data_IF_940738426025
#
_entry.id   IF_940738426025
#
_cell.length_a   1.000
_cell.length_b   1.000
_cell.length_c   1.000
_cell.angle_alpha   90.00
_cell.angle_beta   90.00
_cell.angle_gamma   90.00
#
_symmetry.space_group_name_H-M   'P 1'
#
loop_
_entity.id
_entity.type
_entity.pdbx_description
1 polymer ?
#
# COMPACT_ATOMS: atom_id res chain seq x y z
N UNK A 1 -1.67 -15.11 -15.18
CA UNK A 1 -0.19 -14.19 -14.54
C UNK A 1 -1.12 -12.37 -13.48
N UNK A 2 -0.80 -12.77 -12.03
CA UNK A 2 -1.57 -11.87 -11.60
C UNK A 2 -0.43 -11.05 -10.67
N UNK A 3 0.15 -9.92 -11.34
CA UNK A 3 1.25 -8.80 -10.82
C UNK A 3 0.83 -7.57 -11.22
N UNK A 4 0.86 -6.91 -10.77
CA UNK A 4 0.16 -4.84 -10.76
C UNK A 4 1.51 -4.17 -10.33
N UNK A 5 1.67 -2.81 -10.87
CA UNK A 5 2.79 -1.85 -10.85
C UNK A 5 2.01 -0.68 -11.39
N UNK A 6 1.74 -0.17 -9.95
CA UNK A 6 0.98 1.59 -9.89
C UNK A 6 2.23 2.63 -9.40
N UNK A 7 2.11 3.96 -10.39
CA UNK A 7 2.47 4.46 -9.75
C UNK A 7 1.29 5.86 -9.69
N UNK A 8 1.26 6.31 -8.21
CA UNK A 8 -0.01 7.43 -7.78
C UNK A 8 0.90 7.84 -6.49
N UNK A 9 0.00 8.85 -6.33
CA UNK A 9 -0.08 9.50 -5.40
C UNK A 9 -0.80 9.42 -3.77
N UNK A 10 -0.38 9.29 -2.75
CA UNK A 10 -1.17 9.14 -1.63
C UNK A 10 -2.17 10.01 -1.23
N UNK A 11 -3.71 9.89 -1.45
CA UNK A 11 -4.39 10.85 -1.20
C UNK A 11 -4.95 10.24 0.32
N UNK A 12 -4.71 9.49 1.33
CA UNK A 12 -5.50 9.08 2.40
C UNK A 12 -3.80 8.84 3.15
N UNK A 13 -4.20 9.14 4.80
CA UNK A 13 -3.56 8.56 5.58
C UNK A 13 -3.21 7.35 6.20
N UNK A 14 -1.71 7.35 6.27
CA UNK A 14 -1.69 5.30 6.38
C UNK A 14 -2.41 4.79 8.05
N UNK A 15 -3.90 4.00 7.31
CA UNK A 15 -3.76 3.53 8.47
C UNK A 15 -3.31 2.50 8.86
N UNK A 16 -2.20 2.10 10.05
CA UNK A 16 -1.99 0.99 10.96
C UNK A 16 -2.59 0.23 11.81
N UNK A 17 -2.81 -1.05 11.44
CA UNK A 17 -3.43 -2.06 12.40
C UNK A 17 -2.72 -3.28 12.93
N UNK A 18 -2.30 -3.47 14.20
CA UNK A 18 -2.38 -4.80 14.46
C UNK A 18 -3.18 -5.80 14.30
N UNK A 19 -2.61 -7.24 14.10
CA UNK A 19 -3.38 -8.44 13.14
C UNK A 19 -2.96 -9.03 14.81
N UNK A 20 -4.19 -9.22 15.65
CA UNK A 20 -3.61 -10.59 16.55
C UNK A 20 -4.26 -11.93 15.71
N UNK A 21 -3.62 -13.17 16.64
CA UNK A 21 -3.52 -14.44 15.46
C UNK A 21 -3.49 -14.88 14.61
N UNK A 22 -2.87 -13.94 13.47
CA UNK A 22 -2.42 -14.12 12.60
C UNK A 22 -1.12 -14.13 12.04
N UNK A 23 -0.85 -15.19 10.81
CA UNK A 23 0.84 -15.35 10.77
C UNK A 23 1.60 -14.19 10.15
N UNK A 24 0.40 -13.36 10.02
CA UNK A 24 1.00 -11.28 9.58
C UNK A 24 0.61 -10.77 11.05
N UNK A 25 1.55 -9.89 11.75
CA UNK A 25 1.58 -9.13 13.00
C UNK A 25 0.81 -7.81 12.22
N UNK A 26 1.50 -7.26 11.39
CA UNK A 26 0.69 -5.96 10.93
C UNK A 26 -0.02 -5.61 9.83
N UNK A 27 -0.53 -4.62 9.44
CA UNK A 27 -1.17 -4.35 7.94
C UNK A 27 -1.01 -2.70 8.09
N UNK A 28 -0.75 -2.50 7.17
CA UNK A 28 -0.77 -0.94 6.33
C UNK A 28 -1.91 -0.52 5.33
N UNK A 29 -2.68 -0.02 5.56
CA UNK A 29 -3.75 0.33 4.61
C UNK A 29 -3.43 1.49 3.96
N UNK A 30 -3.45 2.26 2.50
CA UNK A 30 -3.57 3.52 2.59
C UNK A 30 -4.40 3.74 0.49
N UNK A 31 -4.60 4.82 0.37
CA UNK A 31 -5.11 5.19 -0.86
C UNK A 31 -4.27 6.05 -1.67
N UNK A 32 -4.10 5.49 -3.15
CA UNK A 32 -3.38 6.33 -4.15
C UNK A 32 -4.12 6.45 -5.06
N UNK A 33 -3.95 7.62 -6.04
CA UNK A 33 -4.54 8.49 -6.57
C UNK A 33 -3.35 8.30 -7.82
N UNK A 34 -3.65 7.65 -9.44
CA UNK A 34 -2.70 7.54 -10.45
C UNK A 34 -3.14 8.70 -11.15
N UNK A 35 -2.45 8.70 -12.14
CA UNK A 35 -2.26 9.77 -13.32
C UNK A 35 -3.91 10.39 -13.88
N UNK A 36 -4.23 8.80 -14.35
CA UNK A 36 -5.92 8.95 -14.87
C UNK A 36 -6.58 8.86 -13.46
N UNK A 37 -6.21 9.43 -13.00
CA UNK A 37 -7.55 9.37 -11.58
C UNK A 37 -8.17 8.52 -10.72
N UNK A 38 -7.83 7.07 -11.20
CA UNK A 38 -8.20 5.81 -10.88
C UNK A 38 -8.08 6.15 -9.39
N UNK A 39 -8.44 5.36 -7.93
CA UNK A 39 -8.64 5.12 -6.85
C UNK A 39 -8.21 4.10 -6.42
N UNK A 40 -6.91 4.03 -5.65
CA UNK A 40 -6.53 2.16 -5.49
C UNK A 40 -6.44 1.77 -4.19
N UNK A 41 -6.79 1.22 -3.45
CA UNK A 41 -6.62 1.17 -2.18
C UNK A 41 -5.46 -0.48 -2.11
N UNK A 42 -4.73 -0.17 -1.50
CA UNK A 42 -3.29 -0.49 -1.07
C UNK A 42 -3.24 -0.78 0.27
N UNK A 43 -2.84 -2.87 0.37
CA UNK A 43 -2.73 -3.26 1.80
C UNK A 43 -0.98 -3.73 1.44
N UNK A 44 -0.54 -3.02 2.78
CA UNK A 44 1.24 -3.66 2.93
C UNK A 44 1.13 -4.48 4.47
N UNK A 45 1.83 -5.64 4.21
CA UNK A 45 1.72 -6.10 5.44
C UNK A 45 3.54 -6.71 6.59
N UNK A 46 3.33 -6.63 7.32
CA UNK A 46 5.19 -7.19 8.50
C UNK A 46 5.41 -5.50 8.04
N UNK A 47 6.84 -6.18 8.26
CA UNK A 47 7.92 -5.16 7.37
C UNK A 47 7.62 -3.81 6.42
N UNK A 48 6.87 -4.52 5.36
CA UNK A 48 6.36 -3.18 4.68
C UNK A 48 4.94 -2.77 5.11
N UNK A 49 4.42 -2.98 6.01
CA UNK A 49 3.27 -1.94 6.99
C UNK A 49 4.16 -1.08 7.56
N UNK A 50 5.55 -1.68 8.48
CA UNK A 50 6.18 -0.97 9.22
C UNK A 50 7.06 0.22 8.37
N UNK A 51 7.37 0.00 7.23
CA UNK A 51 8.09 0.95 6.35
C UNK A 51 6.68 2.00 5.64
N UNK A 52 5.92 1.46 5.66
CA UNK A 52 4.65 2.31 5.05
C UNK A 52 4.24 3.02 5.95
N UNK A 53 3.96 2.78 7.14
CA UNK A 53 4.01 4.20 8.46
C UNK A 53 4.54 4.88 8.96
N UNK A 54 5.68 4.34 8.52
CA UNK A 54 7.36 5.33 9.40
C UNK A 54 7.70 6.34 8.36
N UNK A 55 7.68 6.15 6.91
CA UNK A 55 8.01 6.79 5.74
C UNK A 55 7.26 7.74 5.04
N UNK A 56 5.91 6.63 4.78
CA UNK A 56 5.09 7.59 3.80
C UNK A 56 4.42 8.73 4.39
N UNK A 57 3.95 9.60 3.88
CA UNK A 57 2.59 10.62 3.96
C UNK A 57 1.84 10.57 3.01
N UNK A 58 0.78 11.16 3.25
CA UNK A 58 0.31 11.94 2.62
C UNK A 58 0.64 13.41 1.59
N UNK A 59 0.34 12.72 0.22
CA UNK A 59 0.85 13.40 -0.58
C UNK A 59 1.98 13.31 -1.77
N UNK A 60 3.11 11.84 -0.71
CA UNK A 60 3.88 11.56 -1.33
C UNK A 60 4.04 11.00 -2.71
N UNK A 61 4.41 10.61 -3.31
CA UNK A 61 4.23 9.68 -4.84
C UNK A 61 5.37 8.29 -4.82
N UNK A 62 4.54 7.94 -5.27
CA UNK A 62 5.00 6.25 -4.52
C UNK A 62 5.34 5.16 -6.00
N UNK A 63 5.51 4.48 -5.81
CA UNK A 63 5.96 3.30 -6.94
C UNK A 63 5.39 1.89 -5.81
N UNK A 64 4.67 0.88 -6.26
CA UNK A 64 3.85 -0.31 -5.82
C UNK A 64 3.52 -1.32 -6.96
N UNK A 65 4.84 -1.96 -6.48
CA UNK A 65 4.48 -3.39 -6.77
C UNK A 65 3.65 -4.53 -6.34
N UNK A 66 2.93 -5.25 -6.59
CA UNK A 66 1.92 -6.19 -5.98
C UNK A 66 1.16 -7.17 -6.78
N UNK A 67 0.11 -7.07 -6.15
CA UNK A 67 -0.91 -8.35 -6.78
C UNK A 67 -2.46 -8.29 -6.32
N UNK A 68 -3.37 -8.42 -7.40
CA UNK A 68 -4.64 -8.01 -7.04
C UNK A 68 -5.23 -9.19 -6.38
N UNK A 69 -5.86 -8.82 -5.24
CA UNK A 69 -7.19 -9.65 -4.35
C UNK A 69 -8.41 -8.89 -3.62
N UNK A 70 -9.31 -9.82 -4.89
CA UNK A 70 -10.70 -9.23 -4.29
C UNK A 70 -11.06 -7.79 -4.35
N UNK A 71 -10.22 -7.07 -5.17
CA UNK A 71 -10.41 -5.37 -5.60
C UNK A 71 -9.46 -4.72 -4.88
N UNK A 72 -8.01 -5.44 -4.05
CA UNK A 72 -6.97 -4.61 -3.27
C UNK A 72 -5.74 -5.28 -3.23
N UNK A 73 -5.18 -3.84 -3.67
CA UNK A 73 -3.67 -4.26 -4.49
C UNK A 73 -2.71 -4.98 -3.04
N UNK A 74 -2.09 -5.65 -2.76
CA UNK A 74 -1.47 -6.22 -2.01
C UNK A 74 0.17 -6.13 -2.02
N UNK A 75 0.50 -5.26 -1.39
CA UNK A 75 1.91 -4.41 -1.93
C UNK A 75 2.93 -5.60 -1.52
N UNK A 76 4.01 -6.17 -2.50
CA UNK A 76 5.12 -7.37 -2.45
C UNK A 76 6.30 -5.85 -2.22
N UNK A 77 6.28 -4.70 -2.61
CA UNK A 77 6.94 -4.05 -2.78
C UNK A 77 6.34 -2.49 -2.73
N UNK A 78 7.52 -1.47 -1.88
CA UNK A 78 6.96 -0.15 -1.59
C UNK A 78 8.43 1.08 -2.09
N UNK A 79 8.48 1.60 -2.90
CA UNK A 79 9.26 2.35 -3.24
C UNK A 79 9.14 4.20 -2.92
N UNK A 80 9.66 5.23 -2.86
CA UNK A 80 9.61 6.54 -2.84
C UNK A 80 9.99 7.48 -3.64
N UNK A 81 9.61 8.36 -4.38
CA UNK A 81 10.35 9.49 -5.52
C UNK A 81 10.23 10.73 -4.70
#
# INVERSE_FOLDING_TARGET
>A
MNEVFLIGKIISDIEFKFIINSKNKAIACFVIKTADKQIVRVQAYNKLADFAYSKLNTNDKVFINGYIETNIVKAKCINIY
#
